data_IF_188971859232
#
_entry.id   IF_188971859232
#
_cell.length_a   1.000
_cell.length_b   1.000
_cell.length_c   1.000
_cell.angle_alpha   90.00
_cell.angle_beta   90.00
_cell.angle_gamma   90.00
#
_symmetry.space_group_name_H-M   'P 1'
#
loop_
_entity.id
_entity.type
_entity.pdbx_description
1 polymer ?
#
# COMPACT_ATOMS: atom_id res chain seq x y z
N UNK A 1 -52.61 18.07 -22.26
CA UNK A 1 -53.28 16.59 -23.01
C UNK A 1 -52.35 16.04 -22.88
N UNK A 2 -52.18 14.64 -22.37
CA UNK A 2 -53.05 14.39 -21.09
C UNK A 2 -52.18 13.60 -20.49
N UNK A 3 -52.21 12.92 -19.21
CA UNK A 3 -51.21 12.14 -18.47
C UNK A 3 -51.82 10.60 -18.59
N UNK A 4 -51.35 9.99 -18.57
CA UNK A 4 -52.32 8.58 -18.68
C UNK A 4 -51.57 7.73 -17.32
N UNK A 5 -52.49 7.86 -16.17
CA UNK A 5 -52.93 7.08 -14.97
C UNK A 5 -53.03 4.87 -15.07
N UNK A 6 -52.31 4.38 -14.48
CA UNK A 6 -52.80 2.99 -14.12
C UNK A 6 -52.67 2.77 -12.71
N UNK A 7 -53.77 2.61 -12.06
CA UNK A 7 -54.12 2.21 -10.71
C UNK A 7 -54.44 0.81 -11.29
N UNK A 8 -53.99 -0.05 -10.52
CA UNK A 8 -54.57 -1.29 -10.00
C UNK A 8 -54.60 -1.58 -8.47
N UNK A 9 -55.82 -0.92 -7.92
CA UNK A 9 -55.84 -1.78 -6.47
C UNK A 9 -56.78 -3.17 -6.69
N UNK A 10 -56.68 -3.62 -5.92
CA UNK A 10 -57.00 -5.01 -5.42
C UNK A 10 -56.69 -5.59 -3.98
N UNK A 11 -57.73 -5.17 -3.26
CA UNK A 11 -57.38 -5.70 -1.68
C UNK A 11 -58.76 -6.58 -0.91
N UNK A 12 -58.17 -7.81 -0.60
CA UNK A 12 -59.07 -8.32 0.58
C UNK A 12 -58.55 -9.57 1.42
N UNK A 13 -58.88 -10.15 2.31
CA UNK A 13 -57.77 -9.94 3.22
C UNK A 13 -57.63 -11.54 3.89
N UNK A 14 -56.51 -11.65 4.98
CA UNK A 14 -56.31 -12.47 6.14
C UNK A 14 -56.16 -14.22 5.87
N UNK A 15 -54.82 -14.43 6.07
CA UNK A 15 -54.75 -14.46 8.08
C UNK A 15 -53.27 -15.26 8.16
N UNK A 16 -52.86 -14.95 9.16
CA UNK A 16 -52.24 -15.07 10.29
C UNK A 16 -50.42 -15.78 9.80
N UNK A 17 -49.49 -15.50 10.67
CA UNK A 17 -48.68 -15.96 11.39
C UNK A 17 -47.67 -16.90 10.88
N UNK A 18 -46.64 -16.90 11.02
CA UNK A 18 -45.88 -17.23 12.09
C UNK A 18 -43.46 -16.59 11.63
N UNK A 19 -43.50 -16.12 12.89
CA UNK A 19 -42.11 -16.27 12.96
C UNK A 19 -41.01 -16.81 12.16
N UNK A 20 -39.98 -15.60 12.79
CA UNK A 20 -38.16 -16.18 11.86
C UNK A 20 -37.82 -15.72 10.87
N UNK A 21 -36.92 -14.88 10.34
CA UNK A 21 -35.78 -14.10 10.79
C UNK A 21 -35.31 -12.97 10.32
N UNK A 22 -34.77 -11.96 11.42
CA UNK A 22 -34.17 -11.06 10.81
C UNK A 22 -32.47 -11.35 9.95
N UNK A 23 -33.18 -11.45 8.81
CA UNK A 23 -32.14 -11.39 7.68
C UNK A 23 -31.72 -9.86 7.60
N UNK A 24 -30.71 -9.63 8.67
CA UNK A 24 -30.17 -8.28 8.61
C UNK A 24 -29.27 -7.94 7.34
N UNK A 25 -29.78 -6.94 6.57
CA UNK A 25 -29.27 -6.61 5.24
C UNK A 25 -27.76 -6.21 5.89
N UNK A 26 -27.07 -6.94 5.53
CA UNK A 26 -25.60 -6.33 5.41
C UNK A 26 -25.01 -5.12 4.63
N UNK A 27 -25.09 -3.92 5.03
CA UNK A 27 -24.84 -2.50 4.52
C UNK A 27 -23.75 -2.96 3.84
N UNK A 28 -23.76 -2.89 2.21
CA UNK A 28 -22.60 -3.29 1.86
C UNK A 28 -21.28 -1.80 2.36
N UNK A 29 -20.49 -2.04 2.76
CA UNK A 29 -19.48 -0.89 3.30
C UNK A 29 -18.95 -0.52 2.09
N UNK A 30 -19.48 0.69 2.12
CA UNK A 30 -18.92 1.70 0.51
C UNK A 30 -17.20 2.37 0.99
N UNK A 31 -16.38 2.60 0.21
CA UNK A 31 -15.48 3.23 0.53
C UNK A 31 -14.84 3.78 -0.21
N UNK A 32 -13.84 5.30 0.08
CA UNK A 32 -13.35 6.16 -0.97
C UNK A 32 -12.35 5.97 -1.53
N UNK A 33 -11.58 6.62 -2.30
CA UNK A 33 -10.32 6.21 -2.92
C UNK A 33 -10.11 7.58 -3.17
N UNK A 34 -8.73 8.27 -2.82
CA UNK A 34 -8.80 9.62 -3.56
C UNK A 34 -7.50 9.18 -4.22
N UNK A 35 -7.33 9.53 -5.52
CA UNK A 35 -6.23 9.47 -6.53
C UNK A 35 -5.91 11.02 -6.93
N UNK A 36 -4.64 11.21 -7.43
CA UNK A 36 -4.45 12.83 -8.13
C UNK A 36 -5.28 13.37 -8.51
N UNK A 37 -4.83 14.97 -8.26
CA UNK A 37 -5.88 16.20 -9.17
C UNK A 37 -7.05 15.43 -9.02
N UNK A 38 -7.31 15.23 -7.52
CA UNK A 38 -8.62 15.48 -7.19
C UNK A 38 -9.73 14.53 -7.30
N UNK A 39 -9.32 13.29 -8.15
CA UNK A 39 -10.21 11.97 -8.01
C UNK A 39 -10.75 11.68 -7.34
N UNK A 40 -12.26 11.60 -6.95
CA UNK A 40 -12.34 10.27 -5.87
C UNK A 40 -13.06 9.36 -6.35
N UNK A 41 -12.74 8.49 -6.24
CA UNK A 41 -13.80 6.81 -6.26
C UNK A 41 -14.11 6.35 -5.14
N UNK A 42 -15.30 5.97 -5.67
CA UNK A 42 -16.52 5.29 -4.22
C UNK A 42 -16.31 3.57 -5.05
N UNK A 43 -16.00 3.06 -4.46
CA UNK A 43 -16.18 1.12 -4.64
C UNK A 43 -16.38 0.22 -3.03
N UNK A 44 -16.89 -0.98 -3.51
CA UNK A 44 -17.24 -1.81 -2.65
C UNK A 44 -16.24 -3.21 -2.60
N UNK A 45 -16.01 -3.78 -1.58
CA UNK A 45 -15.17 -4.83 -1.63
C UNK A 45 -15.80 -5.65 -2.94
N UNK A 46 -16.75 -5.53 -3.15
CA UNK A 46 -16.87 -6.43 -4.50
C UNK A 46 -16.60 -6.24 -5.76
N UNK A 47 -16.08 -4.85 -5.90
CA UNK A 47 -15.90 -4.56 -6.96
C UNK A 47 -14.24 -4.89 -7.06
N UNK A 48 -13.79 -5.48 -6.04
CA UNK A 48 -11.52 -5.36 -6.43
C UNK A 48 -12.15 -7.12 -6.45
N UNK A 49 -11.10 -7.67 -7.51
CA UNK A 49 -10.34 -8.86 -8.05
C UNK A 49 -10.01 -9.48 -6.50
N UNK A 50 -10.22 -10.99 -6.50
CA UNK A 50 -9.81 -11.46 -5.03
C UNK A 50 -8.23 -11.38 -5.19
N UNK A 51 -7.47 -11.56 -6.00
CA UNK A 51 -5.88 -11.06 -6.28
C UNK A 51 -5.79 -10.06 -7.15
N UNK A 52 -4.91 -9.43 -7.78
CA UNK A 52 -4.92 -8.59 -8.08
C UNK A 52 -3.24 -9.11 -9.00
N UNK A 53 -2.93 -9.73 -10.61
CA UNK A 53 -2.17 -10.69 -10.59
C UNK A 53 -0.85 -10.08 -10.77
N UNK A 54 -0.08 -9.55 -10.14
CA UNK A 54 1.37 -8.72 -9.60
C UNK A 54 2.38 -10.03 -10.72
N UNK A 55 2.16 -9.64 -11.69
CA UNK A 55 3.51 -10.04 -12.74
C UNK A 55 4.43 -9.37 -13.40
N UNK A 56 4.50 -8.32 -12.44
CA UNK A 56 6.11 -7.45 -12.36
C UNK A 56 7.26 -8.10 -13.11
N UNK A 57 7.27 -9.52 -12.68
CA UNK A 57 8.84 -10.02 -13.10
C UNK A 57 10.36 -9.59 -12.69
N UNK A 58 10.31 -9.04 -14.45
CA UNK A 58 11.84 -8.07 -14.66
C UNK A 58 11.17 -7.01 -15.73
N UNK A 59 10.08 -6.70 -15.79
CA UNK A 59 9.67 -5.40 -16.98
C UNK A 59 9.00 -4.24 -15.50
N UNK A 60 10.42 -3.78 -15.34
CA UNK A 60 10.60 -2.76 -14.55
C UNK A 60 9.61 -1.46 -15.09
N UNK A 61 9.52 -1.06 -16.83
CA UNK A 61 8.57 -0.31 -17.00
C UNK A 61 7.34 -0.44 -16.86
N UNK A 62 6.75 -1.40 -16.54
CA UNK A 62 5.48 -1.86 -16.12
C UNK A 62 5.10 -1.24 -15.00
N UNK A 63 5.93 -1.68 -14.73
CA UNK A 63 6.27 -1.38 -12.80
C UNK A 63 5.82 0.89 -12.85
N UNK A 64 6.62 1.21 -12.99
CA UNK A 64 7.35 2.49 -12.92
C UNK A 64 5.91 3.18 -14.01
N UNK A 65 4.97 2.85 -15.32
CA UNK A 65 3.79 3.25 -15.59
C UNK A 65 2.12 3.03 -15.09
N UNK A 66 2.48 2.05 -13.85
CA UNK A 66 1.39 1.48 -13.25
C UNK A 66 1.64 1.96 -11.87
N UNK A 67 2.42 2.40 -11.37
CA UNK A 67 2.81 2.98 -9.69
C UNK A 67 1.98 4.23 -9.46
N UNK A 68 1.96 5.24 -10.37
CA UNK A 68 1.36 6.65 -9.80
C UNK A 68 0.93 7.21 -10.52
N UNK A 69 -0.11 7.48 -10.12
CA UNK A 69 -1.39 8.45 -11.25
C UNK A 69 -1.12 10.07 -11.57
N UNK A 70 -0.19 10.94 -10.45
CA UNK A 70 0.97 11.82 -10.81
C UNK A 70 2.10 11.69 -11.73
N UNK A 71 2.07 10.62 -11.99
CA UNK A 71 2.96 10.58 -12.84
C UNK A 71 2.95 10.63 -14.44
N UNK A 72 4.04 11.68 -14.92
CA UNK A 72 3.64 11.52 -16.93
C UNK A 72 3.45 9.95 -17.11
N UNK A 73 4.10 9.37 -17.20
CA UNK A 73 3.65 8.05 -17.46
C UNK A 73 2.36 7.32 -17.20
N UNK A 74 1.10 8.10 -16.26
CA UNK A 74 -0.08 7.03 -16.21
C UNK A 74 -0.59 6.83 -17.34
N UNK A 75 -0.95 5.92 -17.18
CA UNK A 75 -2.29 5.40 -18.62
C UNK A 75 -1.90 6.01 -19.94
N UNK A 76 -0.40 5.25 -20.26
CA UNK A 76 0.51 5.21 -21.48
C UNK A 76 -0.06 4.06 -22.23
N UNK A 77 -0.42 3.65 -23.25
CA UNK A 77 -0.40 2.45 -23.74
C UNK A 77 0.17 1.45 -23.37
N UNK A 78 1.77 1.33 -22.84
CA UNK A 78 1.74 0.34 -22.10
C UNK A 78 2.02 -0.23 -20.89
N UNK A 79 0.94 0.88 -20.27
CA UNK A 79 0.65 0.51 -18.78
C UNK A 79 -0.54 -0.27 -18.28
N UNK A 80 -0.11 -1.37 -17.21
CA UNK A 80 -0.77 -2.67 -17.09
C UNK A 80 -1.77 -2.14 -15.45
N UNK A 81 -2.27 -1.90 -15.95
CA UNK A 81 -3.74 -1.69 -14.57
C UNK A 81 -4.70 -2.93 -14.11
N UNK A 82 -4.26 -3.68 -13.25
CA UNK A 82 -5.06 -5.07 -13.34
C UNK A 82 -6.33 -5.05 -12.11
N UNK A 83 -6.18 -3.51 -12.34
CA UNK A 83 -7.96 -3.05 -11.20
C UNK A 83 -8.04 -1.86 -12.04
N UNK A 84 -9.51 -1.80 -12.18
CA UNK A 84 -10.08 -0.61 -13.09
C UNK A 84 -11.24 -0.53 -12.55
N UNK A 85 -11.41 0.50 -11.65
CA UNK A 85 -13.01 1.24 -11.27
C UNK A 85 -13.81 1.87 -11.94
N UNK A 86 -14.79 1.58 -11.98
CA UNK A 86 -15.77 2.78 -13.01
C UNK A 86 -14.81 3.15 -14.18
N UNK A 87 -14.04 2.59 -15.03
CA UNK A 87 -13.47 3.13 -16.01
C UNK A 87 -12.28 3.72 -15.99
N UNK A 88 -12.04 3.71 -14.26
CA UNK A 88 -10.66 4.41 -14.22
C UNK A 88 -9.59 3.58 -13.69
N UNK A 89 -8.32 3.87 -14.31
CA UNK A 89 -7.30 2.50 -13.85
C UNK A 89 -6.39 2.59 -13.00
N UNK A 90 -6.48 2.00 -11.75
CA UNK A 90 -6.22 2.26 -10.71
C UNK A 90 -4.46 1.91 -10.52
N UNK A 91 -3.51 2.79 -9.69
CA UNK A 91 -1.99 2.82 -9.64
C UNK A 91 -1.57 2.05 -8.81
N UNK A 92 -0.78 1.23 -8.49
CA UNK A 92 -0.17 -0.18 -7.61
C UNK A 92 -0.05 0.79 -5.88
N UNK A 93 0.40 1.67 -5.96
CA UNK A 93 0.85 2.49 -4.40
C UNK A 93 -0.85 2.81 -3.62
N UNK A 94 -1.57 2.79 -4.11
CA UNK A 94 -3.38 2.51 -3.77
C UNK A 94 -3.41 1.27 -2.94
N UNK A 95 -3.08 0.18 -3.75
CA UNK A 95 -3.58 -1.17 -3.41
C UNK A 95 -3.88 -1.53 -1.61
N UNK A 96 -2.43 -0.75 -1.25
CA UNK A 96 -2.26 -1.15 0.58
C UNK A 96 -3.78 -0.88 1.17
N UNK A 97 -3.75 0.44 0.44
CA UNK A 97 -5.08 1.05 1.03
C UNK A 97 -6.65 0.57 1.08
N UNK A 98 -6.54 0.03 -0.55
CA UNK A 98 -7.42 -0.59 -1.11
C UNK A 98 -7.95 -1.96 -0.78
N UNK A 99 -6.99 -2.78 -0.08
CA UNK A 99 -7.42 -4.29 0.03
C UNK A 99 -7.17 -4.24 2.30
N UNK A 100 -7.96 -3.86 2.49
CA UNK A 100 -7.87 -3.25 4.11
C UNK A 100 -8.49 -4.59 5.18
N UNK A 101 -8.04 -5.24 6.08
CA UNK A 101 -7.90 -6.43 7.00
C UNK A 101 -9.45 -6.86 6.76
N UNK A 102 -10.48 -6.23 6.54
CA UNK A 102 -11.98 -6.93 5.89
C UNK A 102 -11.63 -8.12 4.81
N UNK A 103 -10.96 -7.47 3.83
CA UNK A 103 -11.19 -8.79 2.51
C UNK A 103 -10.53 -9.82 2.21
N UNK A 104 -11.56 -10.73 2.44
CA UNK A 104 -11.56 -12.74 2.22
C UNK A 104 -10.04 -12.42 1.25
N UNK A 105 -9.66 -12.09 0.59
CA UNK A 105 -8.74 -11.69 -0.44
C UNK A 105 -7.24 -11.09 -0.17
N UNK A 106 -7.61 -9.91 1.34
CA UNK A 106 -6.44 -9.73 1.40
C UNK A 106 -6.05 -10.45 2.82
N UNK A 107 -6.33 -11.70 3.46
CA UNK A 107 -6.18 -12.87 4.05
C UNK A 107 -4.90 -13.52 3.28
N UNK A 108 -5.26 -13.65 1.79
CA UNK A 108 -4.99 -14.49 1.34
C UNK A 108 -3.54 -13.78 0.98
N UNK A 109 -3.79 -12.23 0.10
CA UNK A 109 -2.69 -11.36 -0.10
C UNK A 109 -1.69 -11.12 1.18
N UNK A 110 -1.73 -11.25 2.22
CA UNK A 110 -1.21 -11.87 3.82
C UNK A 110 0.06 -12.79 4.03
N UNK A 111 -0.20 -13.52 2.86
CA UNK A 111 0.87 -14.66 2.06
C UNK A 111 2.29 -13.74 2.61
N UNK A 112 3.06 -14.10 3.11
CA UNK A 112 4.59 -13.00 3.97
C UNK A 112 5.15 -13.14 2.47
N UNK A 113 5.04 -13.75 1.16
CA UNK A 113 5.57 -13.21 -0.23
C UNK A 113 4.51 -12.29 -0.70
N UNK A 114 3.35 -11.47 -0.70
CA UNK A 114 2.92 -10.55 -1.20
C UNK A 114 2.95 -9.50 -0.51
N UNK A 115 3.19 -9.50 0.67
CA UNK A 115 3.45 -8.59 1.66
C UNK A 115 5.13 -7.69 1.74
N UNK A 116 5.91 -8.77 1.24
CA UNK A 116 7.40 -8.90 0.94
C UNK A 116 7.26 -8.04 -0.53
N UNK A 117 6.63 -8.51 -1.32
CA UNK A 117 6.73 -7.94 -2.61
C UNK A 117 6.40 -7.13 -2.80
N UNK A 118 5.12 -6.18 -2.36
CA UNK A 118 4.46 -5.03 -1.89
C UNK A 118 5.37 -4.10 -1.84
N UNK A 119 6.44 -4.31 -0.39
CA UNK A 119 7.49 -3.74 -0.22
C UNK A 119 8.80 -3.28 -1.23
N UNK A 120 8.93 -4.48 -1.64
CA UNK A 120 10.13 -4.26 -2.65
C UNK A 120 9.68 -3.01 -4.01
N UNK A 121 8.60 -3.26 -4.33
CA UNK A 121 8.09 -2.31 -5.65
C UNK A 121 7.98 -1.14 -4.80
N UNK A 122 7.81 -0.80 -3.40
CA UNK A 122 7.59 0.48 -2.69
C UNK A 122 9.28 0.81 -2.62
N UNK A 123 9.70 0.25 -2.06
CA UNK A 123 11.37 1.18 -1.97
C UNK A 123 12.20 1.05 -3.56
N UNK A 124 11.91 0.16 -4.45
CA UNK A 124 12.05 0.33 -5.86
C UNK A 124 11.76 1.88 -6.45
N UNK A 125 10.51 1.86 -6.21
CA UNK A 125 9.84 3.32 -6.90
C UNK A 125 10.18 4.44 -5.53
N UNK A 126 10.35 4.24 -4.63
CA UNK A 126 10.61 5.51 -3.54
C UNK A 126 11.98 5.74 -4.36
N UNK A 127 13.14 5.09 -4.68
CA UNK A 127 14.46 5.16 -4.94
C UNK A 127 14.41 6.02 -6.62
N UNK A 128 13.68 5.33 -7.23
CA UNK A 128 13.39 5.89 -8.77
C UNK A 128 12.90 7.23 -8.90
N UNK A 129 12.03 7.24 -7.81
CA UNK A 129 11.59 9.05 -7.91
C UNK A 129 12.51 9.75 -7.08
N UNK A 130 12.97 9.36 -6.35
CA UNK A 130 14.23 10.61 -5.73
C UNK A 130 15.21 10.74 -6.74
N UNK A 131 15.61 9.10 -7.25
CA UNK A 131 16.99 9.80 -8.47
C UNK A 131 16.48 10.16 -9.80
N UNK A 132 15.06 10.26 -9.99
CA UNK A 132 15.02 10.72 -11.48
C UNK A 132 14.87 9.30 -12.59
N UNK A 133 14.68 9.51 -13.30
CA UNK A 133 14.88 7.81 -14.26
C UNK A 133 16.58 7.63 -14.90
N UNK A 134 16.98 9.35 -15.13
CA UNK A 134 18.34 8.94 -15.77
C UNK A 134 19.19 8.29 -14.48
N UNK A 135 19.45 9.36 -13.36
CA UNK A 135 20.68 8.70 -12.41
C UNK A 135 20.20 6.87 -11.53
N UNK A 136 19.07 7.14 -11.42
CA UNK A 136 18.23 5.67 -11.38
C UNK A 136 19.23 4.56 -12.07
N UNK A 137 18.46 4.57 -13.55
CA UNK A 137 19.52 3.72 -14.57
C UNK A 137 20.89 3.48 -14.47
N UNK A 138 21.41 4.98 -14.86
CA UNK A 138 22.77 5.14 -14.12
C UNK A 138 23.73 3.88 -13.00
N UNK A 139 22.92 4.21 -12.13
CA UNK A 139 22.81 3.35 -10.87
C UNK A 139 22.72 1.61 -11.24
N UNK A 140 21.66 1.45 -11.59
CA UNK A 140 21.15 0.12 -11.71
C UNK A 140 21.16 -0.43 -13.27
N UNK A 141 22.21 0.44 -14.08
CA UNK A 141 23.09 -0.73 -14.93
C UNK A 141 24.05 -1.40 -14.05
N UNK A 142 24.31 -3.10 -14.79
CA UNK A 142 25.74 -3.42 -14.48
C UNK A 142 26.60 -2.71 -15.87
N UNK A 143 27.96 -2.57 -14.81
CA UNK A 143 28.91 -1.79 -15.45
C UNK A 143 29.45 -2.82 -16.29
N UNK A 144 29.64 -4.55 -16.36
CA UNK A 144 30.09 -5.26 -16.91
C UNK A 144 29.06 -5.92 -18.11
N UNK A 145 27.75 -5.77 -17.97
CA UNK A 145 26.85 -6.56 -19.05
C UNK A 145 26.18 -4.89 -19.76
N UNK A 146 26.33 -3.88 -19.54
CA UNK A 146 25.56 -2.74 -19.59
C UNK A 146 24.43 -2.92 -20.15
N UNK A 147 23.93 -4.02 -18.84
CA UNK A 147 22.28 -4.53 -18.61
C UNK A 147 21.63 -3.79 -17.17
N UNK A 148 20.45 -3.10 -17.46
CA UNK A 148 19.69 -2.48 -16.42
C UNK A 148 19.49 -4.02 -15.80
N UNK A 149 19.11 -3.88 -14.57
CA UNK A 149 19.74 -4.65 -12.98
C UNK A 149 18.20 -5.64 -13.10
N UNK A 150 17.91 -6.62 -13.05
CA UNK A 150 16.34 -7.12 -12.69
C UNK A 150 16.02 -6.29 -11.33
N UNK A 151 14.63 -6.33 -10.29
CA UNK A 151 14.04 -5.95 -9.87
C UNK A 151 14.46 -5.88 -8.33
N UNK A 152 14.85 -7.56 -8.81
CA UNK A 152 15.47 -8.63 -7.45
C UNK A 152 16.51 -8.10 -7.03
N UNK A 153 17.46 -7.73 -7.86
CA UNK A 153 19.53 -7.41 -7.83
C UNK A 153 19.09 -6.08 -7.41
N UNK A 154 18.05 -4.78 -8.01
CA UNK A 154 17.69 -3.21 -7.35
C UNK A 154 17.69 -3.68 -5.99
N UNK A 155 16.46 -4.64 -6.07
CA UNK A 155 16.19 -4.80 -3.97
C UNK A 155 17.16 -5.12 -2.99
N UNK A 156 18.11 -6.58 -3.75
CA UNK A 156 19.08 -6.86 -2.67
C UNK A 156 20.64 -5.61 -2.75
N UNK A 157 20.75 -4.72 -3.43
CA UNK A 157 21.52 -3.91 -3.26
C UNK A 157 20.68 -2.69 -2.66
N UNK A 158 19.71 -2.32 -2.53
CA UNK A 158 18.87 -1.00 -1.79
C UNK A 158 19.10 -1.83 -0.27
N UNK A 159 18.65 -3.32 -0.13
CA UNK A 159 18.59 -3.63 1.24
C UNK A 159 19.53 -3.84 1.68
N UNK A 160 20.66 -4.15 1.00
CA UNK A 160 22.44 -4.07 1.74
C UNK A 160 22.22 -2.79 1.99
N UNK A 161 22.03 -1.84 1.34
CA UNK A 161 22.08 -0.37 1.90
C UNK A 161 21.32 0.34 3.11
N UNK A 162 20.70 -0.65 2.78
CA UNK A 162 19.54 -0.08 4.16
C UNK A 162 20.52 -0.64 5.38
N UNK A 163 20.44 -1.79 5.27
CA UNK A 163 21.09 -2.52 6.44
C UNK A 163 22.55 -1.66 6.76
N UNK A 164 23.61 -1.14 5.88
CA UNK A 164 24.01 -0.15 6.28
C UNK A 164 24.00 1.19 7.10
N UNK A 165 23.02 1.70 6.69
CA UNK A 165 22.56 3.23 6.79
C UNK A 165 21.79 2.94 8.53
N UNK A 166 20.84 1.68 8.33
CA UNK A 166 20.59 1.49 10.28
C UNK A 166 21.64 0.88 10.31
N UNK A 167 22.44 0.47 10.72
CA UNK A 167 23.52 -0.03 11.31
C UNK A 167 24.05 1.70 11.85
N UNK A 168 24.65 2.21 11.03
CA UNK A 168 24.88 3.65 11.35
C UNK A 168 24.11 4.55 11.95
N UNK A 169 22.44 4.71 11.56
CA UNK A 169 21.99 5.44 12.45
C UNK A 169 21.84 4.70 14.13
N UNK A 170 21.60 3.61 14.16
CA UNK A 170 21.98 2.73 15.76
C UNK A 170 23.09 2.80 16.51
N UNK A 171 24.40 2.67 15.80
CA UNK A 171 25.69 3.65 16.41
C UNK A 171 25.58 4.95 16.92
N UNK A 172 25.06 5.77 15.92
CA UNK A 172 25.26 7.43 16.30
C UNK A 172 23.59 7.48 17.27
N UNK A 173 22.69 6.83 17.82
CA UNK A 173 21.96 6.61 18.74
C UNK A 173 22.03 5.99 19.87
N UNK A 174 23.04 5.39 19.74
CA UNK A 174 23.70 4.45 20.73
C UNK A 174 24.35 5.36 21.27
N UNK A 175 24.87 6.57 20.39
CA UNK A 175 26.66 7.41 20.65
C UNK A 175 25.82 8.60 21.46
N UNK A 176 24.50 9.28 21.48
CA UNK A 176 23.88 10.21 21.34
C UNK A 176 22.90 9.93 23.01
N UNK A 177 22.09 8.79 22.96
CA UNK A 177 20.99 8.63 23.84
C UNK A 177 22.14 7.57 25.32
N UNK A 178 22.67 7.42 24.64
CA UNK A 178 23.92 6.07 26.23
C UNK A 178 23.03 5.36 26.62
N UNK A 179 23.13 5.30 28.40
CA UNK A 179 22.31 4.20 28.87
C UNK A 179 20.62 4.30 28.56
N UNK A 180 20.22 5.96 28.49
CA UNK A 180 18.86 5.84 28.01
C UNK A 180 18.22 5.22 26.59
N UNK A 181 19.36 4.68 25.91
CA UNK A 181 18.76 4.44 24.92
C UNK A 181 17.74 2.77 25.31
N UNK A 182 17.88 2.27 25.85
CA UNK A 182 16.83 0.69 26.60
C UNK A 182 15.74 1.16 26.93
N UNK A 183 15.45 2.08 27.53
CA UNK A 183 14.17 3.12 27.91
C UNK A 183 13.37 3.65 26.79
N UNK A 184 13.87 3.89 25.74
CA UNK A 184 13.47 5.13 24.57
C UNK A 184 13.26 3.74 23.34
N UNK A 185 13.89 2.44 23.25
CA UNK A 185 13.77 1.73 22.23
C UNK A 185 12.71 0.66 22.85
N UNK A 186 12.00 0.79 24.02
CA UNK A 186 11.00 -0.29 24.36
C UNK A 186 9.64 -0.22 23.78
N UNK A 187 8.74 -1.47 23.35
CA UNK A 187 7.50 -2.10 23.52
C UNK A 187 6.65 -2.90 24.21
N UNK A 188 5.26 -2.37 24.41
CA UNK A 188 4.66 -3.68 25.19
C UNK A 188 4.36 -4.62 24.02
N UNK A 189 4.70 -6.17 25.01
CA UNK A 189 4.00 -6.82 24.21
C UNK A 189 3.04 -7.92 25.30
N UNK A 190 1.94 -7.46 25.54
CA UNK A 190 1.46 -8.22 26.46
C UNK A 190 1.39 -7.38 28.16
N UNK A 191 1.46 -8.47 29.05
CA UNK A 191 1.91 -7.32 30.29
C UNK A 191 4.08 -7.45 30.35
N UNK A 192 4.46 -7.47 29.75
CA UNK A 192 5.61 -7.32 29.66
C UNK A 192 6.50 -6.22 28.25
N UNK A 193 7.12 -6.01 28.93
CA UNK A 193 7.81 -4.34 28.29
C UNK A 193 9.24 -5.18 27.59
N UNK A 194 9.36 -4.82 26.69
CA UNK A 194 10.55 -5.41 25.63
C UNK A 194 11.18 -4.73 24.86
N UNK A 195 12.85 -4.61 25.46
CA UNK A 195 13.73 -3.53 24.22
C UNK A 195 13.57 -4.56 22.76
N UNK A 196 13.66 -3.74 21.83
CA UNK A 196 14.27 -3.24 20.81
C UNK A 196 15.31 -4.34 20.23
N UNK A 197 15.52 -5.12 19.67
CA UNK A 197 16.54 -5.43 18.92
C UNK A 197 17.21 -5.65 17.77
N UNK A 198 15.66 -5.31 17.03
CA UNK A 198 16.18 -5.16 15.58
C UNK A 198 16.46 -3.47 15.02
N UNK A 199 17.85 -3.32 14.39
CA UNK A 199 18.43 -2.23 14.03
C UNK A 199 17.37 -1.61 12.84
N UNK A 200 16.67 -1.91 12.48
CA UNK A 200 15.72 -1.48 11.12
C UNK A 200 14.26 -0.46 12.52
N UNK A 201 13.91 -1.53 13.68
CA UNK A 201 12.83 -0.94 14.45
C UNK A 201 13.60 0.57 15.35
N UNK A 202 14.85 0.30 15.30
CA UNK A 202 15.62 1.25 16.26
C UNK A 202 15.89 2.40 15.29
N UNK A 203 16.22 2.00 14.29
CA UNK A 203 17.07 3.38 12.96
C UNK A 203 15.65 3.94 12.60
N UNK A 204 14.46 3.40 12.62
CA UNK A 204 13.32 4.03 12.35
C UNK A 204 12.26 5.07 13.79
N UNK A 205 12.55 4.34 14.95
CA UNK A 205 12.34 4.95 15.75
C UNK A 205 12.67 6.25 16.19
N UNK A 206 14.23 6.20 15.86
CA UNK A 206 15.29 7.39 16.32
C UNK A 206 15.32 8.54 15.12
N UNK A 207 14.69 8.10 14.15
CA UNK A 207 14.14 8.95 12.75
C UNK A 207 13.17 9.97 13.13
N UNK A 208 12.20 9.11 14.10
CA UNK A 208 10.77 9.89 14.17
C UNK A 208 10.80 10.55 15.22
N UNK A 209 11.96 10.26 16.13
CA UNK A 209 11.75 11.24 17.52
C UNK A 209 12.89 12.36 17.08
N UNK A 210 13.41 12.48 16.31
CA UNK A 210 14.17 13.20 15.36
C UNK A 210 13.61 14.82 14.97
N UNK A 211 12.42 13.97 14.24
CA UNK A 211 11.93 14.93 13.92
C UNK A 211 10.76 15.12 14.28
N UNK A 212 10.24 14.43 15.73
CA UNK A 212 9.28 15.79 16.09
C UNK A 212 9.81 16.31 17.64
N UNK A 213 11.45 16.37 17.79
CA UNK A 213 12.13 17.20 18.57
C UNK A 213 12.33 18.38 17.12
N UNK A 214 12.67 18.71 16.05
CA UNK A 214 12.90 19.45 15.59
C UNK A 214 11.64 20.06 14.83
N UNK A 215 10.19 19.81 15.12
CA UNK A 215 8.72 20.27 15.13
C UNK A 215 8.40 20.77 16.18
N UNK A 216 8.99 20.41 17.43
CA UNK A 216 8.83 21.26 18.61
C UNK A 216 9.46 22.73 19.06
N UNK A 217 10.95 22.97 17.88
CA UNK A 217 11.78 23.97 18.27
C UNK A 217 11.63 24.89 16.86
N UNK A 218 10.31 25.26 16.53
CA UNK A 218 9.74 25.82 15.13
C UNK A 218 8.42 26.35 16.10
#
# INVERSE_FOLDING_TARGET
MSSQTFEVSSTHPSSSSTGLTGGGIVGVQKRVLHLAHGVTLSYTEAMLPEYPPVRFGNDMNRLITSWDDSSPYYQTPEAFYPIILNGVPIPIKYWQEMYVRSHRGWLKLKSPWAKWKMRILQYIMEEYERLLPFDFWNRFTSKKTHKRLSMHAIDELLRAERKVKNTKLVQEARATLGENLNEDFQYRRGNTVKTMSREWNIAQLYREKRNDEDKENQ
#
